data_IF_226016444806
#
_entry.id   IF_226016444806
#
_cell.length_a   1.000
_cell.length_b   1.000
_cell.length_c   1.000
_cell.angle_alpha   90.00
_cell.angle_beta   90.00
_cell.angle_gamma   90.00
#
_symmetry.space_group_name_H-M   'P 1'
#
loop_
_entity.id
_entity.type
_entity.pdbx_description
1 polymer ?
#
# COMPACT_ATOMS: atom_id res chain seq x y z
N UNK A 1 28.49 -56.97 8.94
CA UNK A 1 27.44 -57.14 9.17
C UNK A 1 26.30 -56.09 8.97
N UNK A 2 25.75 -56.03 7.80
CA UNK A 2 24.79 -54.40 7.51
C UNK A 2 22.80 -54.75 8.60
N UNK A 3 22.60 -53.79 9.18
CA UNK A 3 22.06 -53.66 9.37
C UNK A 3 21.14 -52.18 9.33
N UNK A 4 20.40 -52.43 7.61
CA UNK A 4 20.39 -50.58 7.17
C UNK A 4 18.69 -50.85 8.22
N UNK A 5 18.52 -49.61 8.57
CA UNK A 5 16.82 -49.40 8.84
C UNK A 5 16.39 -47.89 8.28
N UNK A 6 16.34 -48.49 7.14
CA UNK A 6 15.23 -47.62 5.91
C UNK A 6 13.93 -47.45 6.84
N UNK A 7 12.95 -46.25 7.47
CA UNK A 7 11.93 -45.64 7.78
C UNK A 7 12.19 -44.28 7.08
N UNK A 8 11.79 -43.82 6.21
CA UNK A 8 11.30 -42.95 5.96
C UNK A 8 10.47 -41.77 6.55
N UNK A 9 11.54 -40.80 6.87
CA UNK A 9 11.15 -39.25 7.21
C UNK A 9 12.04 -38.71 6.61
N UNK A 10 12.34 -38.20 5.41
CA UNK A 10 12.78 -37.25 4.73
C UNK A 10 12.43 -36.03 5.89
N UNK A 11 13.79 -35.84 6.81
CA UNK A 11 13.54 -34.50 7.71
C UNK A 11 13.72 -33.71 6.76
N UNK A 12 12.96 -32.62 5.91
CA UNK A 12 13.26 -31.62 5.63
C UNK A 12 14.46 -30.96 6.40
N UNK A 13 16.05 -31.00 6.28
CA UNK A 13 16.51 -30.22 6.71
C UNK A 13 16.00 -28.93 5.77
N UNK A 14 15.19 -28.03 7.14
CA UNK A 14 14.96 -26.53 6.56
C UNK A 14 16.19 -26.37 7.57
N UNK A 15 17.17 -26.01 6.42
CA UNK A 15 18.27 -25.32 6.36
C UNK A 15 17.71 -23.40 6.47
N UNK A 16 17.51 -23.39 8.34
CA UNK A 16 17.27 -21.95 8.28
C UNK A 16 18.17 -21.14 8.15
N UNK A 17 18.49 -20.82 6.82
CA UNK A 17 19.36 -19.62 6.21
C UNK A 17 18.13 -18.44 6.72
N UNK A 18 18.68 -17.45 7.84
CA UNK A 18 18.32 -16.46 7.90
C UNK A 18 19.14 -15.53 7.12
N UNK A 19 18.26 -15.20 5.84
CA UNK A 19 18.95 -14.37 4.92
C UNK A 19 18.56 -13.27 5.28
N UNK A 20 20.51 -12.17 5.79
CA UNK A 20 20.31 -11.25 6.14
C UNK A 20 20.33 -10.17 5.08
N UNK A 21 19.53 -10.69 4.17
CA UNK A 21 19.22 -9.23 2.92
C UNK A 21 17.64 -9.71 2.50
N UNK A 22 17.35 -8.74 2.20
CA UNK A 22 15.85 -9.15 0.74
C UNK A 22 16.40 -9.24 -0.65
N UNK A 23 15.30 -10.12 -1.01
CA UNK A 23 15.67 -10.58 -2.58
C UNK A 23 15.74 -9.28 -3.26
N UNK A 24 16.82 -9.43 -3.87
CA UNK A 24 16.65 -8.16 -5.30
C UNK A 24 15.92 -8.49 -6.35
N UNK A 25 14.82 -8.10 -7.08
CA UNK A 25 13.97 -8.25 -8.10
C UNK A 25 13.93 -7.38 -9.55
N UNK A 26 14.18 -7.73 -10.31
CA UNK A 26 14.32 -6.61 -11.89
C UNK A 26 12.65 -6.60 -11.71
N UNK A 27 12.65 -5.42 -12.72
CA UNK A 27 11.03 -4.73 -13.04
C UNK A 27 10.18 -5.87 -13.98
N UNK A 28 10.94 -6.88 -14.75
CA UNK A 28 10.22 -7.82 -15.92
C UNK A 28 9.60 -8.86 -14.27
N UNK A 29 10.35 -9.31 -13.34
CA UNK A 29 10.13 -10.15 -12.12
C UNK A 29 8.89 -9.66 -11.09
N UNK A 30 9.24 -8.64 -11.06
CA UNK A 30 7.91 -7.50 -9.88
C UNK A 30 7.07 -8.02 -10.82
N UNK A 31 6.92 -7.44 -12.15
CA UNK A 31 5.53 -7.53 -13.06
C UNK A 31 4.95 -9.16 -12.70
N UNK A 32 5.77 -9.89 -12.78
CA UNK A 32 5.25 -11.12 -12.63
C UNK A 32 4.73 -11.79 -11.30
N UNK A 33 5.11 -11.00 -10.24
CA UNK A 33 5.10 -11.58 -9.02
C UNK A 33 3.69 -10.51 -8.60
N UNK A 34 3.36 -9.38 -9.23
CA UNK A 34 2.27 -8.95 -8.98
C UNK A 34 1.15 -9.55 -9.77
N UNK A 35 1.10 -9.82 -10.66
CA UNK A 35 0.35 -11.00 -11.61
C UNK A 35 0.26 -12.25 -10.84
N UNK A 36 1.40 -12.68 -10.47
CA UNK A 36 0.95 -14.46 -9.53
C UNK A 36 0.69 -14.04 -8.39
N UNK A 37 1.13 -13.44 -7.61
CA UNK A 37 0.94 -13.27 -5.97
C UNK A 37 -0.31 -12.71 -5.24
N UNK A 38 -1.05 -12.85 -4.62
CA UNK A 38 -1.99 -12.11 -4.10
C UNK A 38 -1.30 -11.14 -3.29
N UNK A 39 0.02 -11.50 -2.47
CA UNK A 39 0.03 -10.32 -1.56
C UNK A 39 1.96 -10.12 -1.70
N UNK A 40 1.96 -8.74 -1.87
CA UNK A 40 3.46 -8.60 -2.39
C UNK A 40 4.19 -7.29 -1.48
N UNK A 41 5.18 -7.08 -0.36
CA UNK A 41 5.57 -5.80 -0.02
C UNK A 41 6.91 -5.89 -0.54
N UNK A 42 7.01 -4.62 -1.39
CA UNK A 42 8.27 -4.59 -2.06
C UNK A 42 8.94 -3.09 -1.47
N UNK A 43 10.19 -3.06 -1.08
CA UNK A 43 11.11 -1.88 -0.83
C UNK A 43 11.44 -1.45 -2.44
N UNK A 44 11.46 -0.46 -2.79
CA UNK A 44 11.53 0.82 -3.75
C UNK A 44 13.17 1.32 -3.02
N UNK A 45 14.40 1.51 -3.57
CA UNK A 45 15.36 2.07 -3.43
C UNK A 45 15.82 2.95 -4.86
N UNK A 46 16.27 3.54 -4.64
CA UNK A 46 17.29 4.66 -5.99
C UNK A 46 18.76 4.77 -5.28
N UNK A 47 19.39 4.34 -6.34
CA UNK A 47 20.85 3.97 -6.48
C UNK A 47 21.35 5.72 -6.52
N UNK A 48 21.14 6.66 -6.43
CA UNK A 48 21.42 7.89 -6.30
C UNK A 48 20.98 9.12 -5.34
N UNK A 49 20.31 8.20 -4.89
CA UNK A 49 18.90 9.09 -3.51
C UNK A 49 19.47 8.61 -2.12
N UNK A 50 19.69 7.23 -2.14
CA UNK A 50 20.07 6.48 -1.00
C UNK A 50 20.95 6.22 0.00
N UNK A 51 20.63 6.68 1.12
CA UNK A 51 21.76 7.06 2.64
C UNK A 51 21.55 5.61 3.54
N UNK A 52 21.06 6.29 4.67
CA UNK A 52 20.79 5.48 6.06
C UNK A 52 19.90 4.89 5.98
N UNK A 53 18.94 5.98 5.52
CA UNK A 53 17.35 5.35 5.88
C UNK A 53 17.11 4.42 4.63
N UNK A 54 17.98 3.54 3.61
CA UNK A 54 17.68 3.03 2.75
C UNK A 54 17.83 1.16 3.64
N UNK A 55 18.87 1.71 4.73
CA UNK A 55 19.73 0.55 4.78
C UNK A 55 18.69 0.15 6.73
N UNK A 56 18.39 1.00 7.35
CA UNK A 56 17.12 0.82 8.05
C UNK A 56 15.87 0.36 7.54
N UNK A 57 15.33 0.76 6.20
CA UNK A 57 14.34 0.32 5.75
C UNK A 57 14.20 -1.14 5.62
N UNK A 58 15.30 -1.48 4.84
CA UNK A 58 15.70 -2.92 4.46
C UNK A 58 15.89 -4.35 5.65
N UNK A 59 16.42 -3.53 6.85
CA UNK A 59 16.63 -3.84 8.38
C UNK A 59 15.75 -4.33 8.90
N UNK A 60 14.75 -3.30 8.83
CA UNK A 60 13.20 -3.60 9.59
C UNK A 60 12.76 -4.81 8.96
N UNK A 61 12.47 -4.95 7.49
CA UNK A 61 11.77 -5.92 6.85
C UNK A 61 12.27 -7.00 6.55
N UNK A 62 13.49 -6.91 6.55
CA UNK A 62 14.45 -8.53 7.06
C UNK A 62 13.85 -9.47 8.52
N UNK A 63 13.80 -8.35 9.19
CA UNK A 63 13.47 -8.76 10.69
C UNK A 63 12.44 -9.33 10.96
N UNK A 64 10.88 -8.37 10.34
CA UNK A 64 9.59 -9.10 10.78
C UNK A 64 9.09 -9.67 9.32
N UNK A 65 9.80 -10.27 8.16
CA UNK A 65 9.99 -10.97 7.13
C UNK A 65 9.36 -12.42 7.74
N UNK A 66 9.89 -13.01 8.37
CA UNK A 66 9.44 -14.68 8.87
C UNK A 66 7.75 -14.00 9.04
N UNK A 67 7.75 -13.21 10.53
CA UNK A 67 6.03 -12.83 10.44
C UNK A 67 5.37 -12.64 9.79
N UNK A 68 5.66 -11.95 9.10
CA UNK A 68 5.04 -11.77 7.30
C UNK A 68 4.72 -12.72 6.93
N UNK A 69 5.62 -13.29 6.45
CA UNK A 69 5.02 -14.43 5.58
C UNK A 69 4.59 -15.91 6.34
N UNK A 70 4.19 -16.06 7.45
CA UNK A 70 3.65 -16.40 8.39
C UNK A 70 2.19 -16.22 8.92
N UNK A 71 2.01 -14.83 8.60
CA UNK A 71 0.66 -14.32 8.43
C UNK A 71 -0.06 -14.10 7.40
N UNK A 72 0.60 -13.67 6.30
CA UNK A 72 -0.37 -12.77 5.46
C UNK A 72 0.14 -14.02 4.11
N UNK A 73 1.07 -14.89 4.27
CA UNK A 73 1.46 -15.37 2.96
C UNK A 73 2.14 -14.71 2.13
N UNK A 74 2.98 -13.54 2.14
CA UNK A 74 3.10 -12.19 1.70
C UNK A 74 4.95 -12.21 1.00
N UNK A 75 5.18 -12.19 -0.06
CA UNK A 75 6.54 -12.14 -0.37
C UNK A 75 7.31 -10.56 -0.29
N UNK A 76 8.25 -10.78 0.22
CA UNK A 76 9.20 -9.66 0.45
C UNK A 76 10.39 -8.93 0.07
N UNK A 77 9.90 -7.99 -1.30
CA UNK A 77 11.30 -8.17 -2.28
C UNK A 77 11.92 -6.69 -1.56
N UNK A 78 12.73 -6.51 -2.28
CA UNK A 78 13.38 -5.06 -2.81
C UNK A 78 13.58 -4.88 -4.52
N UNK A 79 13.96 -3.65 -4.89
CA UNK A 79 13.96 -2.81 -6.31
C UNK A 79 14.67 -1.98 -6.22
N UNK A 80 15.36 -2.00 -6.98
CA UNK A 80 16.18 -0.22 -7.18
C UNK A 80 15.91 0.42 -9.12
N UNK A 81 16.26 1.17 -8.85
CA UNK A 81 15.91 2.30 -9.81
C UNK A 81 14.55 2.36 -10.83
N UNK A 82 13.55 1.71 -9.93
CA UNK A 82 12.50 1.42 -10.53
C UNK A 82 11.40 2.52 -11.41
N UNK A 83 10.90 2.58 -12.26
CA UNK A 83 10.12 3.54 -13.15
C UNK A 83 8.88 3.60 -12.71
N UNK A 84 8.49 2.15 -11.98
CA UNK A 84 7.12 1.93 -11.47
C UNK A 84 6.96 2.63 -10.01
N UNK A 85 7.63 3.13 -9.40
CA UNK A 85 7.47 4.11 -8.08
C UNK A 85 6.58 5.48 -8.43
N UNK A 86 7.09 6.13 -9.55
CA UNK A 86 6.20 7.06 -9.96
C UNK A 86 5.22 6.64 -10.48
N UNK A 87 4.52 5.75 -10.43
CA UNK A 87 2.94 5.31 -10.83
C UNK A 87 2.56 5.19 -9.92
N UNK A 88 2.75 4.70 -8.43
CA UNK A 88 2.72 4.33 -7.38
C UNK A 88 2.19 5.53 -6.38
N UNK A 89 2.41 6.95 -7.32
CA UNK A 89 2.45 8.38 -6.67
C UNK A 89 3.79 8.11 -5.41
N UNK A 90 4.70 7.50 -5.59
CA UNK A 90 5.80 7.61 -4.79
C UNK A 90 6.83 8.63 -5.17
N UNK A 91 6.97 10.06 -4.50
CA UNK A 91 8.05 10.72 -4.87
C UNK A 91 9.65 10.60 -3.83
N UNK A 92 9.82 9.59 -3.32
CA UNK A 92 10.99 9.71 -2.17
C UNK A 92 11.05 8.08 -2.56
N UNK A 93 12.38 7.98 -1.82
CA UNK A 93 13.37 6.71 -1.69
C UNK A 93 13.63 7.01 -0.14
N UNK A 94 13.80 5.60 0.63
CA UNK A 94 13.63 4.33 0.60
C UNK A 94 11.97 4.75 0.50
N UNK A 95 11.06 3.47 -0.06
CA UNK A 95 9.42 3.51 -0.16
C UNK A 95 9.09 2.13 0.48
N UNK A 96 7.79 1.72 0.98
CA UNK A 96 7.74 0.37 0.89
C UNK A 96 6.21 0.46 0.72
N UNK A 97 5.63 -0.24 -0.60
CA UNK A 97 4.82 -0.57 -1.35
C UNK A 97 4.07 -1.76 -0.90
N UNK A 98 2.95 -2.12 -0.29
CA UNK A 98 2.16 -3.39 0.06
C UNK A 98 1.49 -3.44 -1.11
N UNK A 99 1.33 -4.84 -1.75
CA UNK A 99 0.60 -4.73 -3.11
C UNK A 99 -0.65 -5.76 -2.67
N UNK A 100 -1.88 -5.87 -2.78
CA UNK A 100 -3.00 -6.50 -2.15
C UNK A 100 -4.04 -6.91 -3.58
N UNK A 101 -3.59 -7.76 -4.22
CA UNK A 101 -4.16 -8.32 -5.34
C UNK A 101 -4.25 -7.01 -6.12
N UNK A 102 -3.25 -6.85 -6.51
CA UNK A 102 -2.84 -5.59 -7.58
C UNK A 102 -3.05 -4.29 -6.64
N UNK A 103 -3.47 -3.72 -5.47
CA UNK A 103 -3.83 -2.63 -5.24
C UNK A 103 -2.54 -2.41 -4.05
N UNK A 104 -2.30 -1.29 -4.89
CA UNK A 104 -0.94 -0.77 -4.41
C UNK A 104 -1.19 0.06 -2.89
N UNK A 105 -0.32 -0.13 -1.85
CA UNK A 105 -0.60 1.00 -0.21
C UNK A 105 1.23 1.01 -0.13
N UNK A 106 0.90 2.45 -0.46
CA UNK A 106 1.92 2.78 0.32
C UNK A 106 2.39 2.84 1.96
N UNK A 107 3.19 2.59 2.65
CA UNK A 107 3.57 2.73 3.72
C UNK A 107 4.05 4.13 3.96
N UNK A 108 3.79 4.90 5.02
CA UNK A 108 3.97 6.11 5.07
C UNK A 108 4.56 6.55 6.69
N UNK A 109 4.84 5.38 7.70
CA UNK A 109 5.09 5.58 8.54
C UNK A 109 4.44 5.75 9.73
N UNK A 110 5.36 5.37 10.94
CA UNK A 110 4.52 6.08 11.95
C UNK A 110 4.07 7.87 12.30
N UNK A 111 2.95 8.29 11.82
CA UNK A 111 2.58 9.75 11.77
C UNK A 111 2.67 10.85 13.68
N UNK A 112 3.72 10.67 13.80
CA UNK A 112 4.04 11.20 14.99
C UNK A 112 3.36 12.37 15.15
N UNK A 113 2.48 12.90 15.45
CA UNK A 113 1.12 14.18 15.20
C UNK A 113 1.76 14.51 16.83
N UNK A 114 3.31 15.44 16.93
CA UNK A 114 3.73 16.09 18.26
C UNK A 114 2.34 17.31 18.09
N UNK A 115 1.18 17.55 19.63
CA UNK A 115 0.63 18.46 19.14
C UNK A 115 0.96 20.28 19.58
N UNK A 116 2.21 20.20 19.97
CA UNK A 116 3.13 21.42 20.16
C UNK A 116 3.72 21.94 18.72
N UNK A 117 4.03 20.87 17.81
CA UNK A 117 4.91 21.45 16.61
C UNK A 117 4.28 20.85 15.32
N UNK A 118 3.74 20.99 14.65
CA UNK A 118 3.31 20.58 13.11
C UNK A 118 4.25 19.97 12.82
N UNK A 119 5.37 19.70 12.72
CA UNK A 119 6.96 18.96 11.60
C UNK A 119 6.43 17.81 11.93
N UNK A 120 6.01 16.49 11.09
CA UNK A 120 6.36 15.32 10.74
C UNK A 120 7.67 15.48 10.65
N UNK A 121 8.38 14.87 11.78
CA UNK A 121 9.59 14.41 12.21
C UNK A 121 9.60 13.21 11.55
N UNK A 122 10.25 13.07 10.11
CA UNK A 122 11.13 11.95 9.22
C UNK A 122 11.78 11.22 10.07
N UNK A 123 12.09 11.18 11.28
CA UNK A 123 13.48 10.83 11.35
C UNK A 123 13.23 9.48 12.10
N UNK A 124 12.00 8.67 12.14
CA UNK A 124 12.09 7.33 12.73
C UNK A 124 10.78 6.63 12.13
N UNK A 125 10.64 6.80 10.62
CA UNK A 125 9.52 6.30 9.07
C UNK A 125 9.52 5.26 9.96
N UNK A 126 10.62 3.88 9.96
CA UNK A 126 10.79 2.58 10.00
C UNK A 126 10.68 2.12 11.47
N UNK A 127 10.08 1.40 11.53
CA UNK A 127 9.60 1.15 13.35
C UNK A 127 8.65 -0.42 13.28
N UNK A 128 9.50 -1.50 13.93
CA UNK A 128 9.37 -2.91 13.24
C UNK A 128 7.66 -3.32 14.20
N UNK A 129 7.29 -3.07 14.86
CA UNK A 129 6.14 -3.18 15.37
C UNK A 129 4.84 -2.64 14.64
N UNK A 130 5.05 -1.16 14.17
CA UNK A 130 4.07 -0.30 13.51
C UNK A 130 4.14 -1.00 12.21
N UNK A 131 5.10 -1.42 11.61
CA UNK A 131 5.09 -1.70 10.13
C UNK A 131 4.48 -3.03 10.43
N UNK A 132 4.73 -3.85 11.28
CA UNK A 132 3.99 -5.17 11.65
C UNK A 132 2.66 -5.51 11.39
N UNK A 133 2.13 -4.23 12.31
CA UNK A 133 0.86 -4.10 12.45
C UNK A 133 -0.15 -3.44 11.14
N UNK A 134 1.06 -2.37 10.48
CA UNK A 134 0.39 -1.91 9.22
C UNK A 134 -0.21 -3.16 8.49
N UNK A 135 0.86 -3.57 8.04
CA UNK A 135 0.83 -4.99 6.95
C UNK A 135 -0.56 -5.67 7.34
N UNK A 136 -0.26 -6.02 8.80
CA UNK A 136 -1.54 -7.64 9.24
C UNK A 136 -2.88 -6.70 9.00
N UNK A 137 -2.67 -5.60 9.40
CA UNK A 137 -3.87 -4.59 9.49
C UNK A 137 -4.82 -4.72 8.56
N UNK A 138 -4.08 -4.18 7.52
CA UNK A 138 -3.95 -3.79 6.04
C UNK A 138 -4.18 -5.06 4.99
N UNK A 139 -4.61 -6.23 5.35
CA UNK A 139 -4.91 -7.09 3.93
C UNK A 139 -5.81 -6.83 3.11
N UNK A 140 -7.16 -6.42 3.11
CA UNK A 140 -7.79 -6.50 2.89
C UNK A 140 -8.41 -5.05 2.01
N UNK A 141 -8.09 -4.39 0.61
CA UNK A 141 -8.23 -3.16 0.35
C UNK A 141 -9.73 -2.65 0.23
N UNK A 142 -9.84 -2.44 1.31
CA UNK A 142 -11.15 -2.40 1.86
C UNK A 142 -11.82 -0.25 2.13
N UNK A 143 -10.93 0.50 1.87
CA UNK A 143 -10.32 1.52 2.64
C UNK A 143 -11.23 2.71 1.58
N UNK A 144 -11.16 2.43 0.09
CA UNK A 144 -11.38 3.35 -0.46
C UNK A 144 -13.16 2.36 -1.11
N UNK A 145 -14.38 3.51 -0.81
CA UNK A 145 -15.59 3.27 -1.48
C UNK A 145 -15.67 3.25 -2.97
N UNK A 146 -16.31 2.63 -3.51
CA UNK A 146 -17.03 2.72 -4.78
C UNK A 146 -18.44 3.53 -4.60
N UNK A 147 -18.10 5.20 -5.10
CA UNK A 147 -19.70 5.87 -5.22
C UNK A 147 -19.72 6.13 -6.47
N UNK A 148 -21.23 5.69 -7.36
CA UNK A 148 -21.59 6.28 -8.51
C UNK A 148 -23.20 7.07 -8.45
N UNK A 149 -23.89 7.29 -9.44
CA UNK A 149 -24.84 8.17 -9.72
C UNK A 149 -25.74 8.20 -8.63
N UNK A 150 -26.21 6.68 -8.83
CA UNK A 150 -27.08 5.81 -8.21
C UNK A 150 -26.82 6.32 -6.68
N UNK A 151 -25.62 5.78 -5.68
CA UNK A 151 -25.19 5.39 -4.78
C UNK A 151 -24.45 7.07 -4.14
N UNK A 152 -24.24 7.45 -4.82
CA UNK A 152 -23.63 9.05 -4.21
C UNK A 152 -24.67 9.66 -3.48
N UNK A 153 -25.63 10.11 -3.56
CA UNK A 153 -26.95 10.67 -2.41
C UNK A 153 -27.12 9.83 -1.39
N UNK A 154 -27.51 8.93 -1.67
CA UNK A 154 -27.85 7.54 -0.64
C UNK A 154 -26.78 7.70 0.36
N UNK A 155 -25.48 7.62 -0.14
CA UNK A 155 -24.47 7.39 1.15
C UNK A 155 -23.96 8.72 1.97
N UNK A 156 -23.99 9.75 0.62
CA UNK A 156 -22.92 10.91 1.48
C UNK A 156 -24.15 11.81 2.24
N UNK A 157 -25.30 11.79 1.29
CA UNK A 157 -26.56 12.77 2.09
C UNK A 157 -25.75 14.36 1.09
N UNK A 158 -25.43 14.14 0.85
CA UNK A 158 -24.73 15.66 0.12
C UNK A 158 -25.85 17.19 -0.09
N UNK A 159 -27.02 16.51 0.00
CA UNK A 159 -27.80 17.43 -0.51
C UNK A 159 -28.85 17.95 0.31
N UNK A 160 -28.82 17.42 1.37
CA UNK A 160 -29.89 17.66 2.45
C UNK A 160 -29.27 18.93 3.95
N UNK A 161 -27.82 18.56 3.35
CA UNK A 161 -27.17 19.33 4.65
C UNK A 161 -26.86 18.53 6.05
N UNK A 162 -27.47 17.28 5.95
CA UNK A 162 -27.41 16.32 6.67
C UNK A 162 -26.38 15.17 6.35
N UNK A 163 -24.95 15.55 6.03
CA UNK A 163 -24.10 14.55 6.29
C UNK A 163 -24.14 12.95 6.56
N UNK A 164 -23.38 12.05 6.64
CA UNK A 164 -23.32 10.40 7.33
C UNK A 164 -22.02 11.22 7.94
N UNK A 165 -21.33 11.71 8.08
CA UNK A 165 -20.13 12.58 8.33
C UNK A 165 -18.96 12.79 7.51
N UNK A 166 -18.03 13.28 7.78
CA UNK A 166 -16.92 13.27 6.81
C UNK A 166 -16.39 12.63 5.74
N UNK A 167 -16.28 13.31 4.23
CA UNK A 167 -16.47 12.48 3.60
C UNK A 167 -14.63 13.14 2.22
N UNK A 168 -13.92 12.35 2.14
CA UNK A 168 -12.76 12.60 0.87
C UNK A 168 -13.12 11.62 -0.15
N UNK A 169 -13.96 12.50 -1.66
CA UNK A 169 -14.07 11.62 -2.74
C UNK A 169 -13.19 12.69 -3.67
N UNK A 170 -12.79 11.20 -4.18
CA UNK A 170 -11.44 11.21 -5.54
C UNK A 170 -12.42 11.09 -6.79
N UNK A 171 -12.50 12.32 -7.55
CA UNK A 171 -13.19 11.61 -8.82
C UNK A 171 -12.27 11.56 -9.84
N UNK A 172 -12.42 10.42 -10.86
CA UNK A 172 -11.26 10.05 -12.10
C UNK A 172 -11.72 9.77 -12.87
N UNK A 173 -11.61 9.33 -13.61
CA UNK A 173 -11.41 8.80 -15.31
C UNK A 173 -11.02 7.56 -15.37
N UNK A 174 -10.70 7.03 -16.66
CA UNK A 174 -10.04 5.51 -16.77
C UNK A 174 -8.63 6.05 -18.00
N UNK A 175 -8.83 6.96 -18.19
CA UNK A 175 -7.83 7.80 -18.96
C UNK A 175 -6.52 8.21 -18.14
N UNK A 176 -6.42 8.57 -16.61
CA UNK A 176 -5.94 9.31 -15.74
C UNK A 176 -4.95 8.79 -14.91
N UNK A 177 -3.55 8.82 -16.01
CA UNK A 177 -2.30 8.89 -15.77
C UNK A 177 -2.03 9.01 -14.89
N UNK A 178 -2.10 10.07 -13.71
CA UNK A 178 -1.65 10.16 -12.24
C UNK A 178 -2.49 9.62 -11.12
N UNK A 179 -3.99 9.06 -11.57
CA UNK A 179 -5.14 8.46 -10.79
C UNK A 179 -4.24 6.93 -10.25
N UNK A 180 -3.67 5.96 -10.67
CA UNK A 180 -2.90 4.97 -9.87
C UNK A 180 -2.31 5.37 -8.58
N UNK A 181 -1.52 6.51 -8.64
CA UNK A 181 -0.67 6.95 -7.73
C UNK A 181 -1.33 7.36 -6.43
N UNK A 182 -2.41 8.58 -7.22
CA UNK A 182 -3.07 9.00 -5.63
C UNK A 182 -3.90 8.21 -4.98
N UNK A 183 -4.75 7.22 -5.45
CA UNK A 183 -5.66 6.14 -5.35
C UNK A 183 -4.64 5.23 -4.21
N UNK A 184 -3.12 5.15 -4.82
CA UNK A 184 -2.17 4.48 -3.64
C UNK A 184 -2.20 4.85 -2.33
N UNK A 185 -1.98 6.45 -2.56
CA UNK A 185 -1.69 7.09 -1.29
C UNK A 185 -3.00 7.32 -0.78
N UNK A 186 -4.22 7.20 -1.36
CA UNK A 186 -5.55 7.41 -0.46
C UNK A 186 -6.03 6.04 0.00
N UNK A 187 -5.73 5.22 -0.30
CA UNK A 187 -5.85 3.70 0.06
C UNK A 187 -5.35 3.72 2.20
N UNK A 188 -3.49 4.35 1.73
CA UNK A 188 -3.26 4.39 3.09
C UNK A 188 -3.92 5.83 3.80
N UNK A 189 -4.13 6.62 3.84
CA UNK A 189 -5.02 7.89 4.02
C UNK A 189 -6.52 7.04 4.52
N UNK A 190 -6.93 6.41 3.78
CA UNK A 190 -8.36 5.87 4.42
C UNK A 190 -7.97 4.78 5.60
N UNK A 191 -6.80 3.81 5.40
CA UNK A 191 -6.73 3.10 6.63
C UNK A 191 -6.19 3.64 7.93
N UNK A 192 -5.46 5.15 8.04
CA UNK A 192 -5.27 6.07 9.12
C UNK A 192 -6.52 6.81 9.41
N UNK A 193 -7.90 6.83 8.77
CA UNK A 193 -8.57 8.10 9.11
C UNK A 193 -9.72 7.42 9.37
N UNK A 194 -10.00 5.48 8.89
CA UNK A 194 -11.67 5.30 8.96
C UNK A 194 -12.36 5.01 9.90
N UNK A 195 -12.26 5.70 11.08
CA UNK A 195 -12.90 5.83 12.42
C UNK A 195 -13.11 7.60 12.30
N UNK A 196 -12.67 8.22 10.87
CA UNK A 196 -13.10 10.03 11.15
C UNK A 196 -13.75 10.28 10.09
N UNK A 197 -13.38 9.60 8.98
CA UNK A 197 -13.65 10.11 7.66
C UNK A 197 -13.80 9.12 6.51
N UNK A 198 -14.82 9.11 5.72
CA UNK A 198 -14.99 8.20 4.69
C UNK A 198 -14.07 8.60 3.53
N UNK A 199 -13.30 7.89 2.83
CA UNK A 199 -12.28 8.04 1.63
C UNK A 199 -13.53 7.18 0.55
N UNK A 200 -13.45 7.95 -0.71
CA UNK A 200 -14.30 7.36 -1.94
C UNK A 200 -13.95 7.43 -3.18
N UNK A 201 -14.33 7.03 -4.29
CA UNK A 201 -13.78 7.33 -5.75
C UNK A 201 -15.44 6.96 -6.26
N UNK A 202 -15.13 8.34 -7.17
CA UNK A 202 -16.07 8.04 -8.37
C UNK A 202 -15.77 8.07 -9.52
N UNK A 203 -15.71 7.44 -10.38
CA UNK A 203 -15.39 7.12 -11.98
C UNK A 203 -15.90 7.83 -12.82
N UNK A 204 -15.95 8.72 -13.18
CA UNK A 204 -16.93 9.64 -14.59
C UNK A 204 -17.08 9.13 -15.61
N UNK A 205 -16.35 8.13 -16.04
CA UNK A 205 -16.77 7.61 -17.38
C UNK A 205 -17.35 6.03 -17.56
N UNK A 206 -17.27 5.52 -16.26
CA UNK A 206 -18.63 4.68 -15.91
C UNK A 206 -20.39 4.75 -15.53
N UNK A 207 -20.26 5.44 -14.32
CA UNK A 207 -21.04 5.33 -13.70
C UNK A 207 -21.38 6.52 -12.56
N UNK A 208 -20.39 7.67 -12.75
CA UNK A 208 -20.45 8.99 -12.10
C UNK A 208 -20.36 10.28 -12.52
N UNK A 209 -20.92 10.16 -13.81
CA UNK A 209 -21.26 11.31 -14.99
C UNK A 209 -22.00 12.17 -14.35
N UNK A 210 -22.98 12.40 -14.13
CA UNK A 210 -24.01 13.07 -13.23
C UNK A 210 -23.77 13.68 -12.24
N UNK A 211 -23.06 12.60 -10.98
CA UNK A 211 -21.99 13.28 -9.90
C UNK A 211 -21.67 14.00 -10.06
N UNK A 212 -20.08 13.84 -11.23
CA UNK A 212 -19.13 14.63 -11.63
C UNK A 212 -19.45 16.00 -12.14
N UNK A 213 -20.28 15.91 -13.09
CA UNK A 213 -20.96 17.20 -13.53
C UNK A 213 -21.88 18.06 -12.47
N UNK A 214 -22.31 17.77 -11.28
CA UNK A 214 -22.69 18.10 -10.21
C UNK A 214 -21.92 19.04 -9.61
N UNK A 215 -20.43 18.11 -9.06
CA UNK A 215 -19.48 18.86 -8.30
C UNK A 215 -18.73 19.64 -8.94
N UNK A 216 -18.81 20.09 -10.62
CA UNK A 216 -17.83 20.32 -10.89
C UNK A 216 -16.31 19.95 -11.25
N UNK A 217 -16.52 18.37 -11.26
CA UNK A 217 -15.31 17.67 -11.42
C UNK A 217 -14.97 17.64 -12.36
N UNK A 218 -13.88 18.51 -13.31
CA UNK A 218 -13.60 18.28 -14.93
C UNK A 218 -12.38 17.62 -15.13
N UNK A 219 -11.54 17.90 -14.04
CA UNK A 219 -9.94 17.69 -14.10
C UNK A 219 -9.81 15.73 -13.66
N UNK A 220 -9.13 15.57 -13.52
CA UNK A 220 -8.23 14.15 -13.44
C UNK A 220 -7.05 14.58 -12.79
N UNK A 221 -6.87 14.31 -11.40
CA UNK A 221 -8.12 13.73 -10.50
C UNK A 221 -8.00 14.68 -9.51
N UNK A 222 -10.12 14.93 -9.30
CA UNK A 222 -10.07 15.83 -8.73
C UNK A 222 -10.75 15.30 -6.81
N UNK A 223 -10.07 15.79 -5.98
CA UNK A 223 -10.33 15.78 -4.67
C UNK A 223 -11.34 16.51 -3.66
N UNK A 224 -12.54 16.11 -2.90
CA UNK A 224 -13.49 17.01 -3.13
C UNK A 224 -13.56 16.29 -1.54
N UNK A 225 -13.72 17.25 -0.32
CA UNK A 225 -14.19 17.08 0.89
C UNK A 225 -15.26 18.17 1.39
#
# INVERSE_FOLDING_TARGET
>A
MYRLCVSGLLFFLVVCSAETKLEDISDENLHKSLETEPFVIVLFLDSKTCDEQCEMAEKVLVKIREDLVDALSVWVTKTWDSPHLAEFGVDSTPAVVFFRRKNPMVYDGKLRINSKTPRVSRSCAFDEDEMYEFFTANREPTYLRSLNDDTFEHLTQASSGATTGDWLVMFHTEQCEACPGVRAKLETVGARVKDRMTVALVNRDKDGAVTGRRFKAYADPTLIL
#
